data_IF_263310143630
#
_entry.id   IF_263310143630
#
_cell.length_a   1.000
_cell.length_b   1.000
_cell.length_c   1.000
_cell.angle_alpha   90.00
_cell.angle_beta   90.00
_cell.angle_gamma   90.00
#
_symmetry.space_group_name_H-M   'P 1'
#
loop_
_entity.id
_entity.type
_entity.pdbx_description
1 polymer ?
#
# COMPACT_ATOMS: atom_id res chain seq x y z
N UNK A 1 27.16 16.72 5.86
CA UNK A 1 26.76 15.35 4.57
C UNK A 1 27.40 15.79 3.41
N UNK A 2 28.10 15.05 2.81
CA UNK A 2 28.87 15.05 1.58
C UNK A 2 27.84 15.14 0.51
N UNK A 3 28.14 15.57 -0.80
CA UNK A 3 27.16 15.71 -2.00
C UNK A 3 26.78 14.68 -2.61
N UNK A 4 27.78 13.64 -2.44
CA UNK A 4 28.09 12.03 -3.61
C UNK A 4 26.74 11.52 -1.95
N UNK A 5 26.81 11.38 -0.35
CA UNK A 5 25.81 10.90 0.48
C UNK A 5 24.20 11.44 0.33
N UNK A 6 23.71 12.98 -0.40
CA UNK A 6 22.83 12.72 -0.93
C UNK A 6 22.39 12.49 -1.96
N UNK A 7 23.41 12.62 -3.12
CA UNK A 7 23.12 11.80 -4.39
C UNK A 7 22.66 10.14 -4.38
N UNK A 8 23.57 9.90 -3.37
CA UNK A 8 22.86 8.18 -3.17
C UNK A 8 21.52 7.28 -2.64
N UNK A 9 21.44 8.73 -1.59
CA UNK A 9 20.39 8.90 -1.78
C UNK A 9 18.98 9.22 -2.39
N UNK A 10 18.94 9.89 -3.39
CA UNK A 10 18.02 10.57 -3.88
C UNK A 10 18.10 9.25 -4.90
N UNK A 11 18.84 8.73 -5.13
CA UNK A 11 18.91 7.56 -6.44
C UNK A 11 18.12 6.17 -5.90
N UNK A 12 18.19 6.16 -4.33
CA UNK A 12 17.74 5.08 -3.55
C UNK A 12 16.48 5.28 -3.32
N UNK A 13 15.51 6.60 -3.02
CA UNK A 13 14.39 6.86 -3.18
C UNK A 13 13.53 6.61 -4.60
N UNK A 14 14.36 7.01 -5.59
CA UNK A 14 14.30 7.19 -7.44
C UNK A 14 13.78 5.63 -7.67
N UNK A 15 14.92 4.75 -7.57
CA UNK A 15 14.25 3.31 -7.76
C UNK A 15 13.58 2.62 -6.80
N UNK A 16 13.12 3.39 -5.44
CA UNK A 16 11.93 2.91 -4.30
C UNK A 16 10.69 3.86 -5.26
N UNK A 17 10.54 4.47 -5.88
CA UNK A 17 9.67 5.22 -7.19
C UNK A 17 9.05 6.29 -5.84
N UNK A 18 9.71 7.15 -4.56
CA UNK A 18 9.36 8.18 -4.16
C UNK A 18 9.45 9.29 -4.78
N UNK A 19 10.64 9.04 -5.71
CA UNK A 19 10.82 10.66 -6.33
C UNK A 19 10.86 10.29 -8.04
N UNK A 20 11.25 11.59 -8.65
CA UNK A 20 11.54 11.19 -10.22
C UNK A 20 12.43 12.39 -10.21
N UNK A 21 13.69 11.66 -11.09
CA UNK A 21 14.86 12.49 -11.19
C UNK A 21 14.97 12.96 -13.45
N UNK A 22 14.72 14.11 -12.93
CA UNK A 22 14.60 15.03 -14.59
C UNK A 22 15.85 15.37 -15.07
N UNK A 23 16.42 15.06 -16.07
CA UNK A 23 17.61 15.34 -16.87
C UNK A 23 17.85 17.12 -16.45
N UNK A 24 18.83 17.81 -15.63
CA UNK A 24 18.89 19.65 -16.15
C UNK A 24 18.23 19.83 -15.17
N UNK A 25 17.07 19.56 -14.61
CA UNK A 25 16.17 20.21 -13.69
C UNK A 25 15.93 19.76 -12.35
N UNK A 26 16.35 18.57 -12.02
CA UNK A 26 16.35 18.06 -10.57
C UNK A 26 15.66 16.86 -10.53
N UNK A 27 15.67 16.69 -8.72
CA UNK A 27 14.69 15.63 -8.63
C UNK A 27 13.42 16.30 -7.45
N UNK A 28 12.35 15.72 -8.07
CA UNK A 28 10.97 15.79 -7.67
C UNK A 28 10.04 14.59 -7.23
N UNK A 29 9.23 14.70 -6.44
CA UNK A 29 8.20 14.05 -6.03
C UNK A 29 7.03 13.85 -7.28
N UNK A 30 6.67 12.64 -7.32
CA UNK A 30 6.10 12.61 -9.20
C UNK A 30 4.74 13.29 -8.62
N UNK A 31 4.20 13.87 -9.59
CA UNK A 31 2.84 14.06 -10.45
C UNK A 31 2.26 12.80 -10.81
N UNK A 32 0.92 12.10 -10.65
CA UNK A 32 1.03 11.12 -11.49
C UNK A 32 -0.56 11.57 -12.42
N UNK A 33 -1.01 10.99 -13.77
CA UNK A 33 -2.11 11.39 -14.47
C UNK A 33 -3.13 10.37 -13.65
N UNK A 34 -4.54 10.03 -14.55
CA UNK A 34 -5.42 9.14 -14.21
C UNK A 34 -5.43 7.86 -14.72
N UNK A 35 -4.47 7.72 -16.01
CA UNK A 35 -3.91 6.80 -16.62
C UNK A 35 -2.94 6.00 -16.32
N UNK A 36 -1.94 6.94 -15.40
CA UNK A 36 -0.92 6.39 -14.61
C UNK A 36 -1.38 5.73 -13.48
N UNK A 37 -2.06 6.07 -12.63
CA UNK A 37 -2.93 6.18 -11.12
C UNK A 37 -3.55 4.05 -11.67
N UNK A 38 -4.38 4.61 -12.39
CA UNK A 38 -5.01 3.53 -12.88
C UNK A 38 -4.14 2.14 -13.21
N UNK A 39 -3.22 2.42 -13.65
CA UNK A 39 -1.53 1.15 -13.93
C UNK A 39 -1.14 1.34 -12.20
N UNK A 40 -1.17 1.78 -11.88
CA UNK A 40 -0.59 1.43 -10.82
C UNK A 40 -1.07 0.53 -10.05
N UNK A 41 -2.44 0.68 -9.67
CA UNK A 41 -3.64 -0.39 -8.62
C UNK A 41 -3.61 -1.23 -9.91
N UNK A 42 -3.77 -1.30 -11.03
CA UNK A 42 -4.34 -2.75 -11.38
C UNK A 42 -2.82 -3.38 -11.20
N UNK A 43 -1.21 -2.59 -11.28
CA UNK A 43 0.04 -3.60 -11.15
C UNK A 43 -0.16 -4.13 -9.63
N UNK A 44 -0.75 -3.10 -8.34
CA UNK A 44 -0.58 -3.31 -7.63
C UNK A 44 -1.29 -4.62 -7.17
N UNK A 45 -2.78 -4.63 -7.58
CA UNK A 45 -3.60 -6.16 -7.21
C UNK A 45 -2.93 -7.19 -7.77
N UNK A 46 -2.74 -6.72 -8.98
CA UNK A 46 -2.08 -8.57 -9.84
C UNK A 46 -0.59 -9.37 -9.05
N UNK A 47 -0.04 -7.85 -8.92
CA UNK A 47 1.33 -7.88 -7.64
C UNK A 47 1.20 -8.96 -6.82
N UNK A 48 0.69 -8.26 -5.56
CA UNK A 48 0.23 -8.30 -4.60
C UNK A 48 -0.89 -10.20 -4.13
N UNK A 49 -1.73 -9.88 -5.61
CA UNK A 49 -2.66 -11.49 -5.29
C UNK A 49 -1.93 -12.25 -6.01
N UNK A 50 -0.71 -12.30 -6.62
CA UNK A 50 0.48 -13.47 -6.87
C UNK A 50 1.11 -13.03 -5.31
N UNK A 51 1.60 -12.20 -4.92
CA UNK A 51 2.21 -12.58 -3.57
C UNK A 51 1.73 -13.23 -2.24
N UNK A 52 0.17 -13.05 -2.00
CA UNK A 52 -0.73 -13.43 -1.41
C UNK A 52 -1.19 -15.17 -1.50
N UNK A 53 -1.37 -15.90 -2.96
CA UNK A 53 -1.15 -17.15 -2.97
C UNK A 53 -0.13 -17.72 -2.02
N UNK A 54 1.01 -17.21 -2.24
CA UNK A 54 2.18 -17.86 -2.03
C UNK A 54 2.12 -17.76 0.06
N UNK A 55 1.88 -16.39 0.07
CA UNK A 55 2.13 -16.04 1.37
C UNK A 55 1.19 -17.37 2.48
N UNK A 56 -0.11 -17.33 1.65
CA UNK A 56 -1.01 -18.06 2.36
C UNK A 56 -0.27 -19.58 2.64
N UNK A 57 0.50 -20.28 1.98
CA UNK A 57 0.96 -21.33 1.77
C UNK A 57 1.94 -21.33 3.31
N UNK A 58 2.84 -20.37 3.79
CA UNK A 58 3.89 -19.97 4.73
C UNK A 58 3.22 -19.15 6.19
N UNK A 59 1.81 -18.27 5.75
CA UNK A 59 1.90 -18.06 6.95
C UNK A 59 1.23 -18.74 8.47
N UNK A 60 2.27 -18.44 9.63
CA UNK A 60 2.15 -19.23 10.66
C UNK A 60 0.82 -18.52 11.47
N UNK A 61 0.82 -18.93 12.71
CA UNK A 61 -0.41 -18.32 13.50
C UNK A 61 0.04 -17.03 14.23
N UNK A 62 0.88 -17.19 14.31
CA UNK A 62 1.90 -15.36 15.02
C UNK A 62 1.77 -15.01 13.98
N UNK A 63 2.30 -15.19 12.94
CA UNK A 63 2.32 -14.59 11.66
C UNK A 63 0.75 -13.71 11.51
N UNK A 64 0.00 -14.10 11.19
CA UNK A 64 -1.84 -13.80 11.15
C UNK A 64 -2.12 -13.45 12.46
N UNK A 65 -1.49 -13.48 13.65
CA UNK A 65 -1.61 -12.79 14.59
C UNK A 65 -1.27 -11.24 14.96
N UNK A 66 0.01 -11.07 13.83
CA UNK A 66 0.93 -9.54 14.10
C UNK A 66 0.05 -9.30 12.85
N UNK A 67 -0.71 -9.54 11.70
CA UNK A 67 -0.99 -8.85 11.00
C UNK A 67 -2.15 -7.98 11.38
N UNK A 68 -2.95 -9.05 12.18
CA UNK A 68 -4.87 -8.80 13.28
C UNK A 68 -4.18 -7.39 13.88
N UNK A 69 -3.37 -7.90 15.07
CA UNK A 69 -2.27 -6.41 15.33
C UNK A 69 -2.01 -5.27 14.90
N UNK A 70 -1.60 -5.43 13.43
CA UNK A 70 -1.53 -4.12 12.71
C UNK A 70 -2.73 -3.56 11.97
N UNK A 71 -3.85 -4.32 12.30
CA UNK A 71 -5.54 -3.90 11.48
C UNK A 71 -5.64 -2.91 12.59
N UNK A 72 -5.66 -3.97 14.01
CA UNK A 72 -6.45 -3.00 15.71
C UNK A 72 -5.24 -1.71 15.46
N UNK A 73 -4.20 -1.41 15.56
CA UNK A 73 -3.61 -0.17 15.31
C UNK A 73 -4.09 0.52 14.57
N UNK A 74 -4.25 0.53 13.83
CA UNK A 74 -5.33 0.96 12.40
C UNK A 74 -6.29 1.69 12.82
N UNK A 75 -6.87 0.89 13.24
CA UNK A 75 -8.81 1.05 13.59
C UNK A 75 -8.54 1.94 14.77
N UNK A 76 -7.68 1.68 15.96
CA UNK A 76 -7.47 2.68 16.78
C UNK A 76 -6.97 3.83 16.63
N UNK A 77 -5.97 4.08 16.00
CA UNK A 77 -5.60 5.23 15.39
C UNK A 77 -6.82 6.28 14.37
N UNK A 78 -7.57 5.49 13.70
CA UNK A 78 -8.83 6.35 12.88
C UNK A 78 -9.80 6.58 14.24
N UNK A 79 -9.94 5.96 14.82
CA UNK A 79 -11.10 6.88 16.01
C UNK A 79 -10.01 7.47 16.71
N UNK A 80 -8.88 7.18 16.78
CA UNK A 80 -7.85 8.94 17.59
C UNK A 80 -7.34 9.79 16.83
N UNK A 81 -8.48 9.70 15.55
CA UNK A 81 -7.89 10.61 14.12
C UNK A 81 -6.90 11.29 13.90
N UNK A 82 -6.11 9.76 13.92
CA UNK A 82 -4.32 10.10 13.78
C UNK A 82 -4.23 9.56 12.39
N UNK A 83 -4.53 10.00 11.60
CA UNK A 83 -4.85 9.74 9.92
C UNK A 83 -3.79 9.16 9.29
N UNK A 84 -2.61 9.92 9.32
CA UNK A 84 -1.46 9.64 8.61
C UNK A 84 -1.11 8.57 9.37
N UNK A 85 -1.29 7.97 10.42
CA UNK A 85 -0.60 6.77 11.21
C UNK A 85 -0.71 5.54 11.04
N UNK A 86 -2.76 6.31 10.77
CA UNK A 86 -3.50 4.81 10.45
C UNK A 86 -3.16 4.47 8.86
N UNK A 87 -3.17 5.02 7.67
CA UNK A 87 -2.65 4.86 6.56
C UNK A 87 -1.81 4.33 6.41
N UNK A 88 -0.21 4.89 7.22
CA UNK A 88 0.72 4.01 7.55
C UNK A 88 0.52 2.58 7.86
N UNK A 89 -0.26 2.37 8.74
CA UNK A 89 -0.85 0.60 9.70
C UNK A 89 -1.01 0.19 8.31
N UNK A 90 -1.96 0.50 7.29
CA UNK A 90 -2.39 0.25 6.43
C UNK A 90 -1.66 -0.53 5.18
N UNK A 91 -0.91 0.78 5.00
CA UNK A 91 0.49 0.28 4.35
C UNK A 91 1.68 -0.90 4.78
N UNK A 92 1.79 -1.08 5.88
CA UNK A 92 2.73 -2.15 6.52
C UNK A 92 1.81 -3.36 6.16
N UNK A 93 0.60 -3.20 6.44
CA UNK A 93 0.04 -4.57 6.41
C UNK A 93 -0.05 -5.34 4.74
N UNK A 94 -0.11 -4.49 3.91
CA UNK A 94 0.17 -4.89 2.16
C UNK A 94 1.81 -4.93 2.00
N UNK A 95 2.28 -4.68 2.85
CA UNK A 95 4.07 -5.14 2.61
C UNK A 95 4.76 -6.00 3.40
N UNK A 96 3.49 -6.26 5.15
CA UNK A 96 3.85 -7.75 5.82
C UNK A 96 3.33 -8.68 4.92
N UNK A 97 2.28 -8.85 4.18
CA UNK A 97 1.45 -9.69 3.37
C UNK A 97 2.90 -10.23 2.12
N UNK A 98 3.08 -9.33 1.49
CA UNK A 98 4.37 -9.86 0.30
C UNK A 98 5.34 -10.34 1.23
N UNK A 99 5.91 -9.56 2.28
CA UNK A 99 7.25 -10.16 2.80
C UNK A 99 6.93 -11.37 3.04
N UNK A 100 5.93 -11.99 4.06
CA UNK A 100 5.49 -13.47 4.12
C UNK A 100 5.46 -14.48 3.31
N UNK A 101 5.27 -13.98 1.61
CA UNK A 101 5.72 -14.85 0.74
C UNK A 101 6.74 -15.43 0.34
N UNK A 102 8.01 -14.66 0.98
CA UNK A 102 9.54 -14.77 0.68
C UNK A 102 10.02 -15.17 -0.69
N UNK A 103 9.48 -14.07 -1.66
CA UNK A 103 10.05 -13.75 -3.04
C UNK A 103 10.37 -12.49 -3.26
N UNK A 104 11.74 -12.96 -3.46
CA UNK A 104 12.80 -11.37 -3.92
C UNK A 104 12.36 -10.09 -4.75
N UNK A 105 11.87 -11.11 -5.78
CA UNK A 105 11.88 -10.00 -7.34
C UNK A 105 10.11 -9.75 -6.85
N UNK A 106 9.56 -10.36 -6.35
CA UNK A 106 8.03 -10.14 -6.74
C UNK A 106 7.90 -8.82 -5.71
N UNK A 107 8.57 -9.01 -4.44
CA UNK A 107 8.73 -8.08 -3.48
C UNK A 107 9.52 -6.66 -3.90
N UNK A 108 10.30 -6.65 -4.85
CA UNK A 108 11.05 -5.82 -5.07
C UNK A 108 10.18 -4.77 -6.21
N UNK A 109 9.65 -5.50 -7.23
CA UNK A 109 8.45 -5.39 -8.09
C UNK A 109 6.87 -4.22 -7.18
N UNK A 110 6.66 -4.89 -6.01
CA UNK A 110 5.87 -4.77 -5.34
C UNK A 110 6.10 -3.38 -4.67
N UNK A 111 7.14 -3.24 -4.10
CA UNK A 111 7.57 -2.31 -3.27
C UNK A 111 7.44 -0.66 -3.60
N UNK A 112 7.82 -0.63 -5.43
CA UNK A 112 7.91 0.37 -6.05
C UNK A 112 6.69 1.06 -6.12
N UNK A 113 5.58 0.19 -6.89
CA UNK A 113 4.10 0.12 -7.63
C UNK A 113 3.51 1.22 -5.76
N UNK A 114 3.52 0.26 -5.01
CA UNK A 114 2.83 0.17 -3.27
C UNK A 114 2.97 1.31 -2.98
N UNK A 115 5.11 2.22 -2.86
CA UNK A 115 5.15 3.50 -2.62
C UNK A 115 4.59 4.76 -3.69
N UNK A 116 4.02 4.09 -4.71
CA UNK A 116 3.28 5.37 -5.57
C UNK A 116 2.14 5.37 -5.47
N UNK A 117 1.62 3.85 -5.38
CA UNK A 117 0.17 3.91 -4.57
C UNK A 117 0.03 5.04 -3.29
N UNK A 118 1.07 4.57 -2.26
CA UNK A 118 1.11 5.94 -1.12
C UNK A 118 1.67 6.96 -1.06
N UNK A 119 2.05 7.63 -2.33
CA UNK A 119 2.24 8.66 -2.81
C UNK A 119 1.11 9.12 -3.10
N UNK A 120 0.05 8.62 -4.13
CA UNK A 120 -1.30 8.87 -4.43
C UNK A 120 -1.50 9.18 -3.72
N UNK A 121 -2.01 8.52 -2.29
CA UNK A 121 -3.00 8.57 -1.05
C UNK A 121 -2.37 9.71 -0.12
N UNK A 122 -1.39 10.18 -0.04
CA UNK A 122 -0.84 11.41 0.30
C UNK A 122 -1.12 12.39 0.15
N UNK A 123 -1.06 12.21 -1.55
CA UNK A 123 -1.70 13.60 -2.12
C UNK A 123 -3.23 14.08 -2.18
N UNK A 124 -3.82 12.82 -2.15
CA UNK A 124 -5.25 13.01 -1.98
C UNK A 124 -5.56 13.40 -0.68
N UNK A 125 -4.92 12.79 -0.03
CA UNK A 125 -5.48 13.20 1.75
C UNK A 125 -4.37 14.84 2.17
N UNK A 126 -3.85 15.23 1.27
CA UNK A 126 -4.18 17.03 1.53
C UNK A 126 -4.55 17.34 1.08
N UNK A 127 -5.31 17.17 -0.20
CA UNK A 127 -6.32 17.97 -1.02
C UNK A 127 -7.67 18.13 -0.36
N UNK A 128 -8.26 16.75 0.03
CA UNK A 128 -9.48 16.16 0.73
C UNK A 128 -8.95 15.18 1.72
N UNK A 129 -9.03 15.42 2.97
CA UNK A 129 -9.32 14.77 4.25
C UNK A 129 -10.40 13.52 3.88
N UNK A 130 -10.19 12.44 4.28
CA UNK A 130 -10.78 11.42 4.41
C UNK A 130 -12.09 11.71 5.95
N UNK A 131 -13.27 11.16 5.55
CA UNK A 131 -14.02 11.78 6.66
C UNK A 131 -14.03 10.28 7.22
N UNK A 132 -14.86 10.04 8.05
CA UNK A 132 -14.58 9.06 9.38
C UNK A 132 -15.22 7.91 8.54
N UNK A 133 -16.48 7.90 8.34
CA UNK A 133 -17.40 6.66 6.98
C UNK A 133 -16.36 6.00 6.09
N UNK A 134 -15.21 6.44 5.57
CA UNK A 134 -14.81 6.26 4.67
C UNK A 134 -13.21 5.59 5.17
N UNK A 135 -13.16 5.67 6.28
CA UNK A 135 -12.04 5.56 7.05
C UNK A 135 -12.92 4.41 7.73
N UNK A 136 -13.95 3.91 8.70
CA UNK A 136 -14.43 2.62 9.07
C UNK A 136 -14.61 1.75 7.44
N UNK A 137 -14.65 2.00 6.71
CA UNK A 137 -15.06 1.31 5.33
C UNK A 137 -13.39 1.05 4.93
N UNK A 138 -12.45 1.53 4.85
CA UNK A 138 -11.17 1.39 4.53
C UNK A 138 -10.78 0.89 5.84
N UNK A 139 -11.12 0.44 7.04
CA UNK A 139 -10.65 -0.64 8.15
C UNK A 139 -11.17 -1.98 7.89
N UNK A 140 -12.85 -1.65 7.50
CA UNK A 140 -13.53 -2.91 7.61
C UNK A 140 -13.32 -3.69 6.14
N UNK A 141 -12.88 -3.26 5.00
CA UNK A 141 -12.61 -4.07 3.93
C UNK A 141 -11.15 -4.91 4.10
N UNK A 142 -10.49 -4.60 4.91
CA UNK A 142 -8.83 -4.78 5.55
C UNK A 142 -9.47 -6.68 6.63
N UNK A 143 -10.05 -6.13 7.59
CA UNK A 143 -10.58 -6.83 8.26
C UNK A 143 -11.19 -8.30 7.72
N UNK A 144 -11.84 -7.52 6.35
CA UNK A 144 -12.88 -8.98 5.80
C UNK A 144 -11.41 -9.86 5.13
N UNK A 145 -10.52 -8.98 4.35
CA UNK A 145 -9.13 -9.67 3.67
C UNK A 145 -8.76 -10.70 5.23
N UNK A 146 -8.47 -9.90 6.39
CA UNK A 146 -8.11 -10.79 7.06
C UNK A 146 -8.46 -12.22 7.37
N UNK A 147 -10.10 -12.20 7.90
CA UNK A 147 -10.94 -12.91 8.21
C UNK A 147 -10.66 -14.13 7.01
N UNK A 148 -10.59 -13.90 5.36
CA UNK A 148 -10.08 -15.00 4.70
C UNK A 148 -9.32 -15.57 4.51
N UNK A 149 -7.87 -14.75 5.06
CA UNK A 149 -7.07 -15.59 5.02
C UNK A 149 -6.69 -16.45 6.20
N UNK A 150 -7.39 -16.14 7.39
CA UNK A 150 -7.92 -16.94 8.90
C UNK A 150 -8.28 -18.51 8.17
N UNK A 151 -9.56 -17.92 7.47
CA UNK A 151 -10.28 -19.61 7.03
C UNK A 151 -9.08 -20.58 6.06
N UNK A 152 -7.92 -19.75 5.11
CA UNK A 152 -6.66 -20.54 4.78
C UNK A 152 -8.13 -20.68 3.04
N UNK A 153 -9.17 -19.25 2.73
CA UNK A 153 -9.44 -19.41 1.75
C UNK A 153 -8.87 -18.19 0.51
N UNK A 154 -8.11 -19.40 -0.05
CA UNK A 154 -7.07 -17.82 -1.10
C UNK A 154 -7.97 -17.09 -1.84
N UNK A 155 -9.21 -18.26 -2.24
CA UNK A 155 -9.86 -17.34 -3.47
C UNK A 155 -10.64 -16.38 -2.93
N UNK A 156 -10.91 -16.49 -2.31
CA UNK A 156 -11.81 -14.76 -0.90
C UNK A 156 -10.89 -14.00 -0.57
N UNK A 157 -9.72 -14.48 -0.08
CA UNK A 157 -8.60 -13.59 0.60
C UNK A 157 -8.51 -12.72 -0.81
N UNK A 158 -7.96 -13.31 -1.80
CA UNK A 158 -7.37 -12.57 -3.20
C UNK A 158 -8.84 -11.92 -3.71
N UNK A 159 -10.28 -12.01 -3.99
CA UNK A 159 -11.01 -11.54 -4.15
C UNK A 159 -11.34 -10.16 -2.81
N UNK A 160 -11.04 -10.38 -1.30
CA UNK A 160 -10.79 -9.36 -0.60
C UNK A 160 -10.07 -8.16 -0.73
N UNK A 161 -8.89 -8.98 -1.17
CA UNK A 161 -7.71 -8.24 -1.57
C UNK A 161 -7.53 -7.03 -2.55
N UNK A 162 -8.07 -7.37 -3.76
CA UNK A 162 -8.77 -6.58 -4.67
C UNK A 162 -9.54 -5.68 -4.85
N UNK A 163 -11.16 -6.45 -4.02
CA UNK A 163 -11.98 -5.30 -3.41
C UNK A 163 -10.97 -4.02 -2.48
N UNK A 164 -10.19 -4.38 -1.27
CA UNK A 164 -9.65 -3.56 -0.81
C UNK A 164 -9.10 -2.64 -1.23
N UNK A 165 -7.84 -2.77 -2.79
CA UNK A 165 -7.50 -1.80 -3.19
C UNK A 165 -7.98 -1.31 -4.39
N UNK A 166 -9.17 -1.62 -4.61
CA UNK A 166 -10.34 -0.71 -5.71
C UNK A 166 -10.89 0.10 -4.26
N UNK A 167 -11.17 0.13 -3.20
CA UNK A 167 -11.05 0.91 -2.35
C UNK A 167 -10.29 2.11 -2.36
N UNK A 168 -9.66 1.81 -2.46
CA UNK A 168 -8.27 2.98 -2.58
C UNK A 168 -7.89 3.81 -3.76
N UNK A 169 -8.20 3.04 -4.60
CA UNK A 169 -8.23 3.18 -6.39
C UNK A 169 -9.46 4.55 -6.34
N UNK A 170 -10.79 4.21 -6.14
CA UNK A 170 -11.73 5.12 -6.16
C UNK A 170 -12.08 6.31 -5.07
N UNK A 171 -11.18 5.88 -4.02
CA UNK A 171 -10.91 7.27 -3.52
C UNK A 171 -9.97 8.30 -3.80
N UNK A 172 -8.73 7.42 -4.65
CA UNK A 172 -7.55 8.69 -5.34
C UNK A 172 -8.19 9.30 -6.65
N UNK A 173 -8.78 8.62 -7.54
CA UNK A 173 -8.79 8.65 -8.63
C UNK A 173 -9.92 10.02 -9.05
N UNK A 174 -11.12 10.44 -8.43
CA UNK A 174 -11.61 12.07 -8.28
C UNK A 174 -10.81 12.82 -8.39
N UNK A 175 -9.89 12.96 -7.40
CA UNK A 175 -8.59 14.14 -7.34
C UNK A 175 -7.34 14.31 -8.27
N UNK A 176 -7.34 13.31 -9.09
CA UNK A 176 -6.22 13.53 -10.31
C UNK A 176 -6.51 14.25 -11.20
N UNK A 177 -7.50 15.08 -11.80
CA UNK A 177 -7.71 16.34 -12.16
C UNK A 177 -6.61 17.21 -12.52
#
# INVERSE_FOLDING_TARGET
MSQNTIRDALHILEQEGWVKKIPRYGVYVPKFTIDEAQEIYALWQAVEGLALEWALQKLSEIDRQRLRETMLSAERKVHSHEWAHASYSIHNLHTALVSYANVTRTQAIFGRIHNQAHLLEIQRMRLVPLNIEEWDTRVEVHFELLHEIDQYNVDKAIQCLKQAIRFEEELVIPFLE
#
